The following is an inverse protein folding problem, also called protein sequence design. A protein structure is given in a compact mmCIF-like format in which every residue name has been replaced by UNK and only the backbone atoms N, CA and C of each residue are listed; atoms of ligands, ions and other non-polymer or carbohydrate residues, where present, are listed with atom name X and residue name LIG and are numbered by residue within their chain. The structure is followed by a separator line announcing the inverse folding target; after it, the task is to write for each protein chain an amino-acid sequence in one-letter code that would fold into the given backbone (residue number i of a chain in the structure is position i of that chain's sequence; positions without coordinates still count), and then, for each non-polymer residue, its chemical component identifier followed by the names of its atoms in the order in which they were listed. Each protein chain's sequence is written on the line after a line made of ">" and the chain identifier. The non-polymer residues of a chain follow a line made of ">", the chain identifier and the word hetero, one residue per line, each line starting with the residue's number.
data_IF_638963413359
#
_entry.id   IF_638963413359
#
_cell.length_a   1.000
_cell.length_b   1.000
_cell.length_c   1.000
_cell.angle_alpha   90.00
_cell.angle_beta   90.00
_cell.angle_gamma   90.00
#
_symmetry.space_group_name_H-M   'P 1'
#
loop_
_entity.id
_entity.type
_entity.pdbx_description
1 polymer ?
#
# COMPACT_ATOMS: atom_id res chain seq x y z
N UNK A 1 1.14 -16.90 3.05
CA UNK A 1 0.88 -16.96 1.65
C UNK A 1 0.86 -15.72 0.93
N UNK A 2 0.86 -14.55 1.82
CA UNK A 2 1.37 -13.22 1.24
C UNK A 2 2.56 -13.56 0.89
N UNK A 3 3.11 -12.97 -0.15
CA UNK A 3 4.97 -12.52 -0.88
C UNK A 3 5.13 -11.25 -0.53
N UNK A 4 6.72 -11.07 -0.49
CA UNK A 4 7.23 -10.21 -0.08
C UNK A 4 6.69 -8.95 -0.84
N UNK A 5 6.26 -8.92 -2.33
CA UNK A 5 5.74 -7.76 -2.78
C UNK A 5 3.94 -7.44 -2.79
N UNK A 6 3.92 -8.06 -1.56
CA UNK A 6 2.17 -7.90 -1.10
C UNK A 6 1.08 -8.43 -2.29
N UNK A 7 2.04 -9.56 -2.84
CA UNK A 7 1.05 -10.80 -3.69
C UNK A 7 0.20 -11.75 -3.08
N UNK A 8 -0.55 -12.37 -3.82
CA UNK A 8 -1.13 -13.53 -3.17
C UNK A 8 -1.14 -14.01 -4.19
N UNK A 9 -0.83 -15.06 -4.40
CA UNK A 9 -0.76 -16.85 -4.19
C UNK A 9 0.26 -17.58 -4.52
N UNK A 10 0.65 -19.18 -4.63
CA UNK A 10 1.48 -19.61 -5.15
C UNK A 10 1.03 -20.88 -5.82
N UNK A 11 0.62 -20.43 -7.17
CA UNK A 11 0.60 -21.37 -7.96
C UNK A 11 -1.26 -21.62 -7.63
N UNK A 12 -2.07 -20.39 -7.46
CA UNK A 12 -3.07 -20.50 -7.46
C UNK A 12 -3.68 -20.66 -6.20
N UNK A 13 -2.92 -21.19 -5.56
CA UNK A 13 -3.24 -21.44 -4.17
C UNK A 13 -3.39 -21.30 -2.71
N UNK A 14 -3.62 -21.40 -1.85
CA UNK A 14 -3.25 -21.38 -0.27
C UNK A 14 -2.49 -22.62 0.15
N UNK A 15 -1.27 -22.43 0.28
CA UNK A 15 0.01 -23.52 0.51
C UNK A 15 0.65 -23.30 1.60
N UNK A 16 0.62 -22.14 2.47
CA UNK A 16 1.06 -22.20 3.98
C UNK A 16 2.83 -21.65 3.79
N UNK A 17 3.28 -21.45 2.41
CA UNK A 17 4.42 -20.92 2.07
C UNK A 17 4.80 -19.61 1.32
N UNK A 18 5.13 -18.45 2.04
CA UNK A 18 5.30 -17.11 1.44
C UNK A 18 6.48 -16.88 0.88
N UNK A 19 7.42 -18.01 1.18
CA UNK A 19 8.61 -18.04 0.15
C UNK A 19 8.80 -18.56 -0.83
N UNK A 20 7.60 -19.37 -1.56
CA UNK A 20 7.40 -20.43 -2.48
C UNK A 20 7.25 -19.24 -4.12
N UNK A 21 8.88 -20.01 -4.79
CA UNK A 21 8.71 -19.35 -6.04
C UNK A 21 7.79 -20.06 -7.19
N UNK A 22 6.72 -20.14 -6.94
CA UNK A 22 5.29 -20.72 -7.82
C UNK A 22 4.66 -18.76 -8.26
N UNK A 23 4.16 -18.99 -9.41
CA UNK A 23 3.34 -18.06 -9.82
C UNK A 23 2.32 -17.73 -8.87
N UNK A 24 2.43 -16.31 -8.24
CA UNK A 24 1.92 -15.29 -7.90
C UNK A 24 0.79 -14.42 -8.73
N UNK A 25 -0.34 -15.17 -8.86
CA UNK A 25 -1.48 -14.90 -10.16
C UNK A 25 -2.10 -14.02 -9.22
N UNK A 26 -2.50 -12.42 -10.36
CA UNK A 26 -3.01 -11.83 -10.21
C UNK A 26 -4.70 -11.64 -10.15
N UNK A 27 -5.21 -12.12 -10.00
CA UNK A 27 -6.30 -12.69 -9.40
C UNK A 27 -6.46 -12.99 -8.26
N UNK A 28 -5.69 -13.71 -7.68
CA UNK A 28 -5.46 -14.62 -6.50
C UNK A 28 -4.98 -12.86 -5.29
N UNK A 29 -4.29 -12.22 -6.14
CA UNK A 29 -4.01 -11.01 -4.97
C UNK A 29 -4.97 -9.75 -5.11
N UNK A 30 -5.90 -9.89 -6.06
CA UNK A 30 -7.42 -8.90 -6.07
C UNK A 30 -8.15 -9.33 -5.28
N UNK A 31 -8.34 -10.66 -4.85
CA UNK A 31 -9.08 -11.72 -3.90
C UNK A 31 -8.81 -11.24 -2.39
N UNK A 32 -7.03 -11.36 -2.46
CA UNK A 32 -6.94 -11.39 -1.37
C UNK A 32 -7.17 -9.68 -0.65
N UNK A 33 -7.06 -8.89 -1.58
CA UNK A 33 -7.49 -7.53 -1.29
C UNK A 33 -8.61 -7.03 -1.20
N UNK A 34 -9.37 -7.78 -1.43
CA UNK A 34 -11.05 -7.57 -1.08
C UNK A 34 -11.63 -8.17 0.03
N UNK A 35 -10.72 -9.29 0.15
CA UNK A 35 -11.20 -10.29 1.54
C UNK A 35 -10.53 -9.21 3.03
N UNK A 36 -9.24 -8.35 2.70
CA UNK A 36 -8.48 -7.72 3.43
C UNK A 36 -9.51 -6.51 4.31
N UNK A 37 -10.41 -5.92 2.52
CA UNK A 37 -11.17 -4.47 3.04
C UNK A 37 -12.78 -5.06 3.78
N UNK A 38 -12.67 -6.60 3.97
CA UNK A 38 -14.15 -6.77 4.54
C UNK A 38 -13.31 -7.30 6.25
N UNK A 39 -11.83 -8.09 6.09
CA UNK A 39 -11.52 -8.30 7.35
C UNK A 39 -11.37 -6.71 8.34
N UNK A 40 -10.73 -5.35 7.53
CA UNK A 40 -10.69 -4.34 8.07
C UNK A 40 -11.75 -3.49 8.55
N UNK A 41 -13.02 -3.68 7.62
CA UNK A 41 -14.25 -3.41 8.14
C UNK A 41 -14.69 -4.37 9.53
N UNK A 42 -14.54 -5.22 9.81
CA UNK A 42 -14.88 -6.14 10.99
C UNK A 42 -14.23 -5.94 11.80
N UNK A 43 -12.50 -5.75 11.77
CA UNK A 43 -11.85 -6.00 13.19
C UNK A 43 -11.34 -4.37 13.83
N UNK A 44 -11.33 -3.94 12.65
CA UNK A 44 -10.53 -2.48 12.76
C UNK A 44 -9.30 -2.43 12.94
N UNK A 45 -8.64 -3.12 13.04
CA UNK A 45 -7.33 -3.84 12.94
C UNK A 45 -6.28 -2.86 11.53
N UNK A 46 -5.70 -1.86 12.23
CA UNK A 46 -4.80 -1.27 11.50
C UNK A 46 -3.69 -2.04 10.77
N UNK A 47 -3.51 -3.03 11.26
CA UNK A 47 -2.60 -3.72 10.37
C UNK A 47 -3.08 -4.64 9.01
N UNK A 48 -4.49 -4.72 8.99
CA UNK A 48 -4.80 -4.81 7.51
C UNK A 48 -4.61 -4.21 6.32
N UNK A 49 -4.99 -2.84 7.24
CA UNK A 49 -4.68 -1.94 6.31
C UNK A 49 -3.14 -1.62 6.14
N UNK A 50 -2.25 -1.62 7.10
CA UNK A 50 -0.86 -2.05 6.33
C UNK A 50 -0.51 -3.33 4.79
N UNK A 51 -1.38 -4.30 4.70
CA UNK A 51 -1.55 -5.13 4.03
C UNK A 51 -2.10 -4.89 3.01
N UNK A 52 -3.33 -4.10 2.98
CA UNK A 52 -3.41 -3.49 2.01
C UNK A 52 -2.54 -2.47 1.43
N UNK A 53 -2.21 -1.68 1.82
CA UNK A 53 -1.17 -0.49 1.68
C UNK A 53 0.23 -1.38 0.87
N UNK A 54 0.48 -2.09 1.70
CA UNK A 54 1.31 -3.16 0.66
C UNK A 54 1.25 -3.34 -0.55
N UNK A 55 -0.06 -4.27 -0.12
CA UNK A 55 -0.52 -5.18 -1.84
C UNK A 55 -0.70 -4.12 -2.79
N UNK A 56 -0.73 -2.73 -2.65
CA UNK A 56 -1.35 -1.58 -3.55
C UNK A 56 -0.49 -1.03 -4.31
N UNK A 57 0.49 -0.39 -3.27
CA UNK A 57 2.07 -0.04 -3.66
C UNK A 57 2.69 -0.92 -4.18
N UNK A 58 3.08 -1.97 -4.24
CA UNK A 58 4.17 -2.97 -4.44
C UNK A 58 3.21 -4.15 -5.55
N UNK A 59 2.53 -5.16 -5.43
CA UNK A 59 2.52 -5.83 -6.43
C UNK A 59 0.48 -5.53 -7.14
N UNK A 60 -0.10 -4.69 -6.83
CA UNK A 60 -1.29 -3.66 -7.69
C UNK A 60 -0.31 -3.10 -8.90
N UNK A 61 0.91 -1.85 -8.48
CA UNK A 61 1.44 -1.27 -9.26
C UNK A 61 2.61 -2.46 -10.37
N UNK A 62 3.09 -3.16 -9.67
CA UNK A 62 4.09 -4.08 -9.93
C UNK A 62 3.08 -4.98 -11.65
N UNK A 63 1.69 -5.59 -11.41
CA UNK A 63 1.19 -6.12 -12.14
C UNK A 63 1.39 -5.68 -13.70
N UNK A 64 0.87 -4.30 -13.23
CA UNK A 64 0.29 -3.59 -14.13
C UNK A 64 1.91 -3.06 -15.29
N UNK A 65 1.91 -2.67 -16.62
CA UNK A 65 2.79 -2.23 -17.72
C UNK A 65 2.83 -0.52 -16.93
N UNK A 66 4.18 -0.22 -17.34
CA UNK A 66 4.21 1.74 -16.79
C UNK A 66 3.51 2.20 -18.06
N UNK A 67 2.49 2.03 -19.11
CA UNK A 67 1.63 2.37 -20.23
C UNK A 67 0.24 1.93 -19.56
N UNK A 68 0.13 1.28 -18.58
CA UNK A 68 -1.35 0.53 -18.34
C UNK A 68 -1.80 -0.24 -19.05
N UNK A 69 -1.27 -0.27 -20.38
CA UNK A 69 -1.57 -1.23 -21.05
C UNK A 69 -2.10 -2.89 -21.31
N UNK A 70 -1.63 -3.41 -20.41
CA UNK A 70 -1.42 -4.85 -19.76
C UNK A 70 -1.33 -4.84 -18.57
N UNK A 71 -1.52 -6.23 -18.12
CA UNK A 71 -1.06 -6.90 -16.63
C UNK A 71 -0.31 -8.47 -16.80
N UNK A 72 0.09 -8.27 -15.92
CA UNK A 72 0.94 -9.63 -15.54
C UNK A 72 -0.58 -10.62 -15.06
N UNK A 73 -0.33 -11.69 -15.14
CA UNK A 73 -1.22 -13.04 -15.18
C UNK A 73 -0.48 -13.58 -13.34
N UNK A 74 0.98 -13.73 -13.60
CA UNK A 74 2.02 -13.34 -12.46
C UNK A 74 3.17 -12.53 -12.18
N UNK A 75 2.96 -12.32 -11.03
CA UNK A 75 3.76 -10.89 -10.65
C UNK A 75 5.12 -11.44 -9.89
N UNK A 76 5.67 -12.23 -10.18
CA UNK A 76 6.91 -12.91 -9.54
C UNK A 76 7.33 -12.20 -8.38
N UNK A 77 7.92 -12.34 -7.52
CA UNK A 77 9.44 -11.73 -6.63
C UNK A 77 10.52 -11.83 -7.01
N UNK A 78 10.89 -12.19 -7.94
CA UNK A 78 12.30 -12.69 -8.99
C UNK A 78 12.06 -12.13 -10.97
N UNK A 79 12.75 -12.28 -11.37
CA UNK A 79 12.62 -11.94 -12.93
C UNK A 79 11.86 -11.48 -13.56
N UNK A 80 11.10 -12.11 -14.71
CA UNK A 80 10.78 -10.81 -15.70
C UNK A 80 9.24 -10.87 -15.73
N UNK A 81 8.42 -10.17 -15.43
CA UNK A 81 7.20 -9.94 -15.74
C UNK A 81 6.72 -9.83 -17.41
N UNK A 82 5.73 -10.42 -17.53
CA UNK A 82 4.93 -10.83 -19.17
C UNK A 82 3.76 -11.06 -18.66
N UNK A 83 3.32 -9.97 -20.21
CA UNK A 83 1.38 -9.95 -20.23
C UNK A 83 0.68 -11.15 -20.17
N UNK A 84 -0.56 -10.98 -19.56
CA UNK A 84 -1.06 -12.09 -19.24
C UNK A 84 -0.99 -13.04 -20.85
N UNK A 85 -1.49 -12.07 -21.43
CA UNK A 85 -1.75 -12.16 -22.76
C UNK A 85 -0.69 -13.27 -23.75
N UNK A 86 0.74 -13.61 -22.88
CA UNK A 86 1.31 -14.18 -22.84
C UNK A 86 1.76 -15.69 -22.20
N UNK A 87 0.77 -15.60 -21.29
CA UNK A 87 0.79 -17.04 -20.12
C UNK A 87 -0.05 -17.06 -19.59
N UNK A 88 -1.55 -16.58 -20.35
CA UNK A 88 -2.85 -17.34 -19.46
C UNK A 88 -3.74 -17.00 -21.13
N UNK A 89 -3.23 -16.91 -22.40
CA UNK A 89 -4.17 -16.95 -23.64
C UNK A 89 -5.25 -17.90 -23.71
N UNK A 90 -4.84 -18.86 -23.17
CA UNK A 90 -5.60 -20.30 -23.60
C UNK A 90 -6.92 -20.17 -22.90
N UNK A 91 -6.92 -19.28 -21.65
CA UNK A 91 -8.11 -18.61 -20.98
C UNK A 91 -8.55 -17.42 -21.32
N UNK A 92 -8.32 -17.31 -22.47
CA UNK A 92 -8.76 -15.47 -22.61
C UNK A 92 -10.36 -15.92 -23.71
N UNK A 93 -10.86 -14.81 -23.67
CA UNK A 93 -11.94 -14.91 -24.83
C UNK A 93 -11.65 -14.75 -26.30
N UNK A 94 -12.32 -15.62 -27.06
CA UNK A 94 -12.06 -16.09 -28.34
C UNK A 94 -11.88 -14.44 -29.44
N UNK A 95 -10.75 -14.89 -29.88
CA UNK A 95 -10.35 -12.89 -30.68
C UNK A 95 -9.61 -12.42 -29.69
N UNK A 96 -9.87 -12.33 -28.99
CA UNK A 96 -9.25 -11.23 -27.74
C UNK A 96 -8.41 -11.32 -26.59
N UNK A 97 -6.88 -12.09 -27.12
CA UNK A 97 -6.32 -12.36 -26.80
C UNK A 97 -5.82 -11.66 -25.03
N UNK A 98 -5.77 -10.14 -24.54
CA UNK A 98 -5.77 -9.91 -24.07
C UNK A 98 -6.83 -9.58 -22.96
N UNK A 99 -7.71 -10.24 -23.48
CA UNK A 99 -9.26 -10.50 -22.18
C UNK A 99 -9.28 -11.75 -21.86
N UNK A 100 -8.44 -11.80 -20.62
CA UNK A 100 -8.76 -12.83 -19.60
C UNK A 100 -8.91 -12.06 -18.23
N UNK A 101 -8.72 -13.34 -17.20
CA UNK A 101 -9.22 -13.12 -16.18
C UNK A 101 -8.57 -12.17 -15.22
N UNK A 102 -7.47 -12.18 -15.33
CA UNK A 102 -6.19 -11.13 -14.91
C UNK A 102 -6.34 -10.03 -15.19
N UNK A 103 -6.20 -9.70 -16.57
CA UNK A 103 -6.53 -8.19 -17.30
C UNK A 103 -7.53 -7.38 -16.57
N UNK A 104 -8.96 -8.16 -16.82
CA UNK A 104 -10.07 -7.27 -16.17
C UNK A 104 -10.03 -6.91 -14.83
N UNK A 105 -9.40 -7.98 -14.03
CA UNK A 105 -9.48 -7.88 -12.58
C UNK A 105 -8.38 -6.82 -12.08
N UNK A 106 -7.51 -6.66 -12.63
CA UNK A 106 -5.82 -6.11 -11.99
C UNK A 106 -6.61 -4.65 -11.59
N UNK A 107 -7.55 -3.95 -12.83
CA UNK A 107 -7.80 -2.66 -12.17
C UNK A 107 -8.62 -2.12 -10.91
N UNK A 108 -9.24 -3.30 -10.41
CA UNK A 108 -10.06 -3.26 -9.47
C UNK A 108 -8.76 -2.87 -8.05
N UNK A 109 -7.78 -3.35 -8.28
CA UNK A 109 -6.70 -3.26 -7.23
C UNK A 109 -6.52 -1.77 -6.62
N UNK A 110 -6.63 -0.48 -7.79
CA UNK A 110 -6.93 0.19 -7.75
C UNK A 110 -7.97 1.38 -7.31
N UNK A 111 -8.83 0.53 -8.08
CA UNK A 111 -10.37 1.12 -7.53
C UNK A 111 -11.09 0.70 -5.82
N UNK A 112 -10.02 -0.49 -5.18
CA UNK A 112 -10.56 -0.61 -4.04
C UNK A 112 -10.08 0.58 -2.78
N UNK A 113 -8.95 1.74 -3.46
CA UNK A 113 -8.59 2.77 -2.45
C UNK A 113 -9.82 3.30 -2.27
N UNK A 114 -10.88 3.52 -3.12
CA UNK A 114 -12.06 3.99 -2.13
C UNK A 114 -12.84 3.24 -1.08
N UNK A 115 -12.28 1.81 -1.17
CA UNK A 115 -13.55 1.28 -0.39
C UNK A 115 -12.42 1.47 1.34
N UNK A 116 -11.42 1.72 1.00
CA UNK A 116 -10.79 1.44 2.55
C UNK A 116 -9.73 2.90 2.87
N UNK A 117 -9.83 3.60 1.94
CA UNK A 117 -8.79 5.07 2.19
C UNK A 117 -9.63 5.93 3.09
N UNK A 118 -10.80 6.25 3.58
CA UNK A 118 -11.26 6.77 4.55
C UNK A 118 -12.68 5.84 4.56
N UNK A 119 -12.66 5.62 6.34
CA UNK A 119 -13.36 4.45 6.55
C UNK A 119 -14.66 5.77 8.09
N UNK A 120 -15.31 4.71 8.41
CA UNK A 120 -16.10 5.92 9.51
C UNK A 120 -16.52 4.34 10.29
N UNK A 121 -17.20 4.58 11.74
CA UNK A 121 -17.02 3.61 13.12
C UNK A 121 -17.93 5.11 13.92
N UNK A 122 -18.19 4.49 14.89
CA UNK A 122 -18.97 4.93 16.28
C UNK A 122 -18.48 6.93 16.96
N UNK A 123 -17.09 6.82 16.54
CA UNK A 123 -16.54 7.42 16.98
C UNK A 123 -16.45 9.03 16.07
N UNK A 124 -16.30 8.31 15.32
CA UNK A 124 -16.07 9.61 14.00
C UNK A 124 -15.13 8.48 12.76
N UNK A 125 -13.99 9.70 12.08
CA UNK A 125 -13.72 8.99 10.88
C UNK A 125 -12.10 8.15 10.84
N UNK A 126 -11.55 7.39 10.46
CA UNK A 126 -10.53 6.49 10.04
C UNK A 126 -9.76 6.67 8.63
N UNK A 127 -8.30 7.68 8.56
CA UNK A 127 -8.21 7.75 7.75
C UNK A 127 -6.93 6.94 7.12
N UNK A 128 -6.75 5.94 6.48
CA UNK A 128 -6.02 4.77 5.81
C UNK A 128 -5.38 5.53 5.12
N UNK A 129 -5.27 5.43 4.09
CA UNK A 129 -4.71 5.91 2.94
C UNK A 129 -3.99 7.24 2.80
N UNK A 130 -3.14 7.26 2.35
CA UNK A 130 -2.46 8.02 2.40
C UNK A 130 -1.38 8.70 0.86
N UNK A 131 -2.06 10.09 0.33
CA UNK A 131 -1.73 9.89 -0.86
C UNK A 131 -1.93 11.08 -1.32
N UNK A 132 -1.41 11.94 -2.71
CA UNK A 132 -2.35 13.15 -3.18
C UNK A 132 -3.76 12.71 -2.95
N UNK A 133 -4.40 13.54 -2.40
CA UNK A 133 -5.95 13.33 -2.82
C UNK A 133 -6.83 14.75 -1.92
N UNK A 134 -8.44 14.32 -2.41
CA UNK A 134 -9.60 15.20 -1.69
C UNK A 134 -10.85 14.13 -1.65
N UNK A 135 -11.04 13.41 0.16
CA UNK A 135 -11.43 12.85 0.15
C UNK A 135 -12.94 13.99 0.77
N UNK A 136 -14.03 13.31 0.70
CA UNK A 136 -15.38 13.86 1.19
C UNK A 136 -16.38 13.23 1.58
N UNK A 137 -16.51 13.10 2.93
CA UNK A 137 -17.57 12.28 2.98
C UNK A 137 -18.51 12.62 4.21
N UNK A 138 -19.78 12.02 4.73
CA UNK A 138 -20.85 12.55 5.36
C UNK A 138 -20.74 11.94 6.64
N UNK A 139 -20.97 12.23 7.95
CA UNK A 139 -21.25 11.23 8.79
C UNK A 139 -22.78 11.55 9.97
N UNK A 140 -23.18 11.17 10.00
CA UNK A 140 -24.05 11.74 11.09
C UNK A 140 -23.73 12.20 12.70
N UNK A 141 -24.03 13.53 12.89
CA UNK A 141 -23.74 13.73 14.55
C UNK A 141 -25.32 14.17 15.23
N UNK A 142 -26.23 13.91 14.63
CA UNK A 142 -27.25 14.13 15.38
C UNK A 142 -28.49 13.13 14.56
N UNK A 143 -29.66 12.53 14.92
CA UNK A 143 -30.34 12.25 14.20
C UNK A 143 -31.36 12.64 13.06
N UNK A 144 -31.02 14.02 12.91
CA UNK A 144 -31.92 14.70 11.46
C UNK A 144 -30.52 15.58 11.32
N UNK A 145 -29.54 15.59 11.76
CA UNK A 145 -28.50 16.60 11.06
C UNK A 145 -27.50 15.49 10.57
N UNK A 146 -26.51 16.00 9.54
CA UNK A 146 -25.33 15.49 8.80
C UNK A 146 -24.27 16.40 8.72
N UNK A 147 -22.56 16.30 8.92
CA UNK A 147 -21.52 16.83 8.57
C UNK A 147 -21.20 16.27 7.35
N UNK A 148 -20.95 16.91 6.85
CA UNK A 148 -20.04 17.05 5.74
C UNK A 148 -18.54 17.16 5.99
N UNK A 149 -17.68 16.42 5.12
CA UNK A 149 -16.18 15.98 5.77
C UNK A 149 -15.39 16.38 5.05
N UNK A 150 -14.59 17.10 4.34
CA UNK A 150 -13.58 16.99 3.43
C UNK A 150 -12.09 16.98 4.42
N UNK A 151 -11.30 15.97 3.78
CA UNK A 151 -9.96 15.53 4.27
C UNK A 151 -9.43 15.82 2.77
N UNK A 152 -8.71 16.93 2.94
CA UNK A 152 -7.48 17.39 1.77
C UNK A 152 -5.66 16.84 2.10
N UNK A 153 -5.51 15.72 1.31
CA UNK A 153 -3.87 15.45 1.46
C UNK A 153 -2.72 15.82 0.82
N UNK A 154 -1.76 16.78 1.00
CA UNK A 154 -0.80 17.32 0.11
C UNK A 154 0.17 16.56 0.35
N UNK A 155 0.83 15.51 -0.21
CA UNK A 155 1.79 14.75 -0.11
C UNK A 155 2.86 14.44 -1.00
N UNK A 156 4.15 14.00 -1.34
CA UNK A 156 4.84 13.19 -2.19
C UNK A 156 4.98 11.55 -1.70
N UNK A 157 4.19 11.61 -0.48
CA UNK A 157 4.31 10.10 -0.13
C UNK A 157 3.68 8.83 -1.24
N UNK A 158 4.57 7.96 -1.34
CA UNK A 158 5.17 6.95 -0.79
C UNK A 158 6.63 7.65 -0.91
N UNK A 159 6.74 8.57 -2.02
CA UNK A 159 8.44 9.11 -1.79
C UNK A 159 9.01 9.79 -0.88
N UNK A 160 8.17 10.54 -0.65
CA UNK A 160 8.36 11.08 0.78
C UNK A 160 7.43 10.68 1.80
N UNK A 161 8.07 11.15 3.22
CA UNK A 161 7.82 11.28 4.39
C UNK A 161 6.87 11.45 4.90
N UNK A 162 6.44 13.01 4.11
CA UNK A 162 5.64 13.99 5.01
C UNK A 162 4.17 14.31 4.39
N UNK A 163 3.00 14.42 5.01
CA UNK A 163 1.88 14.13 4.86
C UNK A 163 1.39 15.10 5.40
N UNK A 164 0.43 16.63 5.07
CA UNK A 164 -0.20 17.36 5.28
C UNK A 164 -1.55 16.87 5.44
N UNK A 165 -2.65 17.47 5.92
CA UNK A 165 -3.70 16.63 5.85
C UNK A 165 -4.95 18.35 6.88
N UNK A 166 -5.95 18.09 5.28
CA UNK A 166 -6.63 19.59 5.97
C UNK A 166 -7.79 19.07 6.34
N UNK A 167 -8.43 19.96 7.13
CA UNK A 167 -9.83 19.06 7.20
C UNK A 167 -10.72 20.33 7.15
N UNK A 168 -11.48 19.86 6.94
CA UNK A 168 -13.01 21.09 5.93
C UNK A 168 -14.26 20.51 6.39
N UNK A 169 -14.57 20.26 7.80
CA UNK A 169 -15.85 20.04 8.36
C UNK A 169 -17.13 21.41 7.75
N UNK A 170 -17.85 20.91 7.23
CA UNK A 170 -19.05 22.08 6.92
C UNK A 170 -19.74 23.20 8.18
N UNK A 171 -19.78 22.91 9.28
CA UNK A 171 -19.49 23.82 10.19
C UNK A 171 -18.50 22.85 11.50
N UNK A 172 -18.27 24.01 12.49
CA UNK A 172 -17.37 23.46 13.66
C UNK A 172 -18.69 22.41 14.21
N UNK A 173 -17.92 21.15 14.63
CA UNK A 173 -17.87 19.89 15.28
C UNK A 173 -17.24 19.23 16.04
N UNK A 174 -17.76 18.22 16.99
CA UNK A 174 -16.53 17.31 17.92
C UNK A 174 -16.63 15.75 16.88
N UNK A 175 -15.87 15.51 16.67
CA UNK A 175 -15.46 14.41 16.42
C UNK A 175 -13.91 13.44 16.18
N UNK A 176 -14.27 12.13 16.09
CA UNK A 176 -12.63 11.74 16.45
C UNK A 176 -12.34 11.37 15.06
N UNK A 177 -10.78 11.61 14.83
CA UNK A 177 -10.69 11.43 13.51
C UNK A 177 -9.12 10.81 13.87
N UNK A 178 -9.10 9.37 13.20
CA UNK A 178 -8.33 8.34 13.66
C UNK A 178 -7.31 8.02 12.32
N UNK A 179 -6.14 8.44 13.00
CA UNK A 179 -5.17 8.47 11.64
C UNK A 179 -3.96 7.09 11.82
N UNK A 180 -3.95 6.22 10.51
CA UNK A 180 -3.01 5.20 10.59
C UNK A 180 -1.86 5.76 10.72
N UNK A 181 -1.17 4.40 11.96
CA UNK A 181 0.23 4.62 11.96
C UNK A 181 1.15 3.27 11.41
N UNK A 182 1.44 2.88 10.53
CA UNK A 182 2.00 2.08 9.86
C UNK A 182 3.11 1.17 10.82
N UNK A 183 3.01 -0.54 10.60
CA UNK A 183 3.69 -0.95 11.94
C UNK A 183 5.06 -0.83 11.42
N UNK A 184 5.45 -0.56 10.15
CA UNK A 184 7.32 -0.53 9.93
C UNK A 184 7.72 1.09 10.31
N UNK A 185 6.65 2.08 10.88
CA UNK A 185 6.50 3.34 10.98
C UNK A 185 7.30 3.70 12.54
N UNK A 186 8.41 3.77 13.05
CA UNK A 186 8.98 3.46 14.49
C UNK A 186 8.71 4.85 15.65
N UNK A 187 9.35 5.87 14.08
CA UNK A 187 9.27 7.32 15.15
C UNK A 187 8.39 8.13 14.51
N UNK A 188 7.12 7.64 13.94
CA UNK A 188 6.21 8.82 13.26
C UNK A 188 5.73 9.63 14.56
N UNK A 189 6.02 11.04 14.08
CA UNK A 189 5.41 12.54 14.76
C UNK A 189 4.46 13.15 14.11
N UNK A 190 3.21 13.78 15.04
CA UNK A 190 2.08 14.27 14.39
C UNK A 190 2.17 16.03 15.23
N UNK A 191 2.01 16.57 14.27
CA UNK A 191 0.52 18.21 14.62
C UNK A 191 -0.22 18.29 14.57
N UNK A 192 -0.81 18.94 15.45
CA UNK A 192 -2.21 19.59 15.03
C UNK A 192 -2.40 20.97 15.26
N UNK A 193 -2.59 21.99 14.17
CA UNK A 193 -1.76 23.08 14.13
C UNK A 193 -0.95 23.61 14.91
N UNK A 194 0.24 23.18 14.44
CA UNK A 194 1.64 23.28 15.12
C UNK A 194 1.81 22.50 16.27
N UNK A 195 0.90 22.01 17.00
CA UNK A 195 0.79 21.73 18.42
C UNK A 195 1.02 20.14 18.21
N UNK A 196 2.33 19.59 18.77
CA UNK A 196 2.47 17.71 18.94
C UNK A 196 1.88 17.52 19.97
N UNK A 197 1.11 16.12 19.14
CA UNK A 197 0.47 14.69 19.71
C UNK A 197 1.54 13.72 20.17
N UNK A 198 1.10 13.99 21.69
CA UNK A 198 1.36 12.51 22.48
C UNK A 198 0.90 11.15 21.84
N UNK A 199 1.87 10.59 22.24
CA UNK A 199 1.26 8.78 21.97
C UNK A 199 1.32 8.46 20.61
N UNK A 200 1.79 8.75 19.86
CA UNK A 200 2.18 8.07 18.50
C UNK A 200 2.97 6.71 18.50
N UNK A 201 2.32 5.76 18.28
CA UNK A 201 2.87 4.24 18.20
C UNK A 201 2.38 3.53 17.18
N UNK A 202 3.61 3.04 16.63
CA UNK A 202 3.06 1.86 15.15
C UNK A 202 2.27 0.82 15.59
N UNK A 203 1.42 0.55 14.50
CA UNK A 203 0.46 -0.47 14.46
C UNK A 203 -0.75 -0.46 14.88
N UNK A 204 -1.13 1.17 15.13
CA UNK A 204 -2.01 1.60 15.65
C UNK A 204 -2.83 3.07 15.54
N UNK A 205 -4.09 3.27 15.17
CA UNK A 205 -4.40 4.22 15.05
C UNK A 205 -4.60 5.58 16.48
N UNK A 206 -3.64 6.52 15.47
CA UNK A 206 -3.68 7.82 16.57
C UNK A 206 -5.20 8.58 16.46
N UNK A 207 -5.41 8.66 17.85
CA UNK A 207 -7.33 8.89 17.63
C UNK A 207 -6.51 10.94 18.36
N UNK A 208 -7.22 11.23 17.24
CA UNK A 208 -7.44 12.76 17.75
C UNK A 208 -9.10 13.20 17.98
N UNK A 209 -9.28 12.92 19.53
CA UNK A 209 -10.97 13.84 19.59
C UNK A 209 -11.00 15.11 19.98
N UNK A 210 -11.68 15.91 19.14
CA UNK A 210 -11.62 17.57 19.05
C UNK A 210 -12.82 17.93 18.49
N UNK A 211 -12.74 19.44 18.50
CA UNK A 211 -13.54 20.02 18.08
C UNK A 211 -12.75 20.77 16.88
N UNK A 212 -13.15 20.39 15.70
CA UNK A 212 -12.78 20.62 14.49
C UNK A 212 -13.35 21.92 13.68
N UNK A 213 -12.49 22.92 13.51
CA UNK A 213 -13.18 23.57 12.20
C UNK A 213 -12.57 23.69 10.44
N UNK A 214 -13.13 24.36 9.82
CA UNK A 214 -12.36 24.92 8.45
C UNK A 214 -11.13 24.86 8.86
N UNK A 215 -9.92 24.72 8.13
CA UNK A 215 -8.95 24.78 8.15
C UNK A 215 -7.97 24.74 9.39
N UNK A 216 -8.17 23.60 9.79
CA UNK A 216 -7.93 23.15 10.99
C UNK A 216 -6.50 22.07 10.04
N UNK A 217 -5.27 21.94 10.65
CA UNK A 217 -4.37 21.22 9.50
C UNK A 217 -3.64 19.89 10.71
N UNK A 218 -3.64 18.89 10.28
CA UNK A 218 -2.63 17.94 11.11
C UNK A 218 -1.00 17.89 9.53
N UNK A 219 -0.10 18.08 10.29
CA UNK A 219 0.88 17.40 9.72
C UNK A 219 1.28 16.22 10.23
N UNK A 220 1.78 15.51 9.20
CA UNK A 220 2.47 13.92 10.23
C UNK A 220 4.10 14.38 9.30
N UNK A 221 5.22 13.49 9.98
CA UNK A 221 6.23 13.18 9.24
C UNK A 221 6.67 11.55 9.67
N UNK A 222 6.39 10.33 8.40
CA UNK A 222 6.00 9.28 9.09
C UNK A 222 7.22 8.71 8.88
N UNK A 223 8.32 8.01 9.43
CA UNK A 223 9.63 7.47 9.51
C UNK A 223 9.70 6.34 8.69
N UNK A 224 9.84 6.74 7.72
CA UNK A 224 10.93 5.92 6.34
C UNK A 224 11.61 5.04 6.18
N UNK A 225 12.33 5.06 7.55
CA UNK A 225 13.38 3.97 7.48
C UNK A 225 13.70 2.91 7.02
N UNK A 226 14.55 2.37 6.64
CA UNK A 226 14.98 0.75 5.92
C UNK A 226 14.37 -0.20 6.86
N UNK A 227 13.36 -1.27 6.46
CA UNK A 227 13.12 -2.37 7.00
C UNK A 227 13.46 -3.54 6.22
N UNK A 228 13.16 -4.74 6.70
CA UNK A 228 13.63 -5.98 6.38
C UNK A 228 12.95 -7.65 6.15
N UNK A 229 12.68 -7.83 5.74
CA UNK A 229 11.54 -9.49 5.49
C UNK A 229 13.27 -10.17 5.36
N UNK A 230 13.35 -11.08 6.41
CA UNK A 230 14.74 -11.91 6.08
C UNK A 230 13.55 -13.40 5.22
N UNK A 231 14.21 -13.81 4.47
CA UNK A 231 13.78 -14.96 3.63
C UNK A 231 14.29 -15.98 4.36
N UNK A 232 12.95 -17.06 4.09
CA UNK A 232 13.38 -18.64 5.13
C UNK A 232 12.61 -19.88 3.95
N UNK A 233 13.02 -20.85 3.98
CA UNK A 233 12.56 -22.02 3.00
C UNK A 233 13.03 -21.76 1.80
N UNK A 234 12.31 -21.59 0.85
CA UNK A 234 13.11 -21.63 -0.74
C UNK A 234 13.59 -20.06 -0.79
N UNK A 235 13.52 -19.15 -0.51
CA UNK A 235 13.95 -17.93 -0.05
C UNK A 235 15.29 -17.89 0.96
N UNK A 236 15.91 -19.16 1.38
CA UNK A 236 16.69 -19.31 3.04
C UNK A 236 18.01 -18.53 2.21
N UNK A 237 18.45 -17.19 3.04
CA UNK A 237 19.48 -16.66 3.33
C UNK A 237 19.62 -15.60 1.74
N UNK A 238 18.03 -14.89 1.72
CA UNK A 238 18.08 -13.65 1.12
C UNK A 238 17.26 -12.84 2.04
N UNK A 239 17.33 -11.69 1.71
CA UNK A 239 16.62 -10.68 2.13
C UNK A 239 15.74 -9.39 1.28
N UNK A 240 14.69 -9.54 1.65
CA UNK A 240 13.42 -8.54 1.07
C UNK A 240 13.92 -7.24 1.56
N UNK A 241 14.14 -6.06 0.86
CA UNK A 241 14.67 -4.33 1.42
C UNK A 241 13.73 -3.45 1.23
N UNK A 242 12.95 -2.51 2.16
CA UNK A 242 11.79 -1.92 2.31
C UNK A 242 12.03 -0.28 2.66
N UNK A 243 11.63 0.51 1.68
CA UNK A 243 11.65 1.62 2.18
C UNK A 243 10.02 2.49 2.79
N UNK A 244 9.46 2.55 3.68
CA UNK A 244 8.65 2.90 4.40
C UNK A 244 7.46 1.89 3.59
N UNK A 245 6.36 1.75 2.79
CA UNK A 245 5.75 0.35 2.20
C UNK A 245 6.52 0.09 1.16
N UNK A 246 7.51 0.81 0.48
CA UNK A 246 7.70 0.52 -0.97
C UNK A 246 8.85 -0.78 -0.89
N UNK A 247 8.22 -2.13 -1.41
CA UNK A 247 9.55 -2.42 -1.38
C UNK A 247 11.03 -2.32 -2.74
N UNK A 248 11.78 -2.67 -2.42
CA UNK A 248 13.03 -2.30 -2.99
C UNK A 248 13.52 -3.65 -4.29
N UNK A 249 14.07 -2.78 -5.16
CA UNK A 249 13.62 -4.30 -6.33
C UNK A 249 15.48 -3.85 -6.57
N UNK A 250 16.39 -4.38 -7.09
CA UNK A 250 17.73 -4.98 -8.01
C UNK A 250 17.09 -4.71 -9.35
N UNK A 251 17.64 -3.83 -9.95
CA UNK A 251 17.54 -4.07 -11.51
C UNK A 251 19.08 -3.67 -11.77
N UNK A 252 19.43 -5.16 -12.53
CA UNK A 252 20.98 -4.97 -13.57
C UNK A 252 21.15 -4.60 -14.76
N UNK A 253 19.89 -3.66 -14.72
CA UNK A 253 20.30 -2.85 -15.95
C UNK A 253 21.15 -1.29 -15.39
N UNK A 254 20.64 -1.22 -14.27
CA UNK A 254 21.12 0.20 -13.60
C UNK A 254 22.54 -0.31 -12.67
N UNK A 255 23.03 -1.28 -12.72
CA UNK A 255 23.95 -2.18 -11.92
C UNK A 255 25.14 -2.57 -13.02
N UNK A 256 25.17 -2.71 -14.06
CA UNK A 256 26.08 -3.71 -14.59
C UNK A 256 27.03 -4.08 -13.80
N UNK A 257 27.84 -2.82 -14.04
CA UNK A 257 29.36 -2.83 -13.29
C UNK A 257 29.48 -3.66 -11.93
N UNK A 258 27.70 -4.23 -11.11
CA UNK A 258 28.12 -4.79 -10.04
C UNK A 258 27.83 -6.13 -10.34
N UNK A 259 26.93 -6.65 -11.71
CA UNK A 259 26.43 -7.94 -11.63
C UNK A 259 26.84 -8.54 -12.48
N UNK A 260 27.55 -9.43 -12.62
CA UNK A 260 28.18 -10.50 -13.70
C UNK A 260 26.99 -11.94 -13.24
N UNK A 261 26.92 -12.51 -13.58
CA UNK A 261 25.42 -13.85 -13.79
C UNK A 261 26.32 -14.98 -12.90
N UNK A 262 25.75 -14.63 -11.59
CA UNK A 262 26.12 -15.84 -10.42
C UNK A 262 26.89 -15.37 -9.27
N UNK A 263 27.12 -13.62 -9.21
CA UNK A 263 27.27 -12.99 -8.52
C UNK A 263 26.78 -12.54 -7.15
N UNK A 264 26.57 -13.12 -6.12
CA UNK A 264 25.56 -12.63 -4.66
C UNK A 264 26.07 -11.23 -4.43
N UNK A 265 25.36 -10.51 -4.26
CA UNK A 265 25.33 -9.00 -3.54
C UNK A 265 25.59 -9.47 -2.16
N UNK A 266 26.94 -9.35 -1.01
CA UNK A 266 26.76 -9.91 0.15
C UNK A 266 26.29 -8.90 1.25
N UNK A 267 26.45 -7.80 1.00
CA UNK A 267 26.81 -6.35 1.81
C UNK A 267 25.84 -5.67 1.22
N UNK A 268 24.85 -4.74 2.02
CA UNK A 268 23.59 -3.71 1.36
C UNK A 268 24.37 -2.59 2.38
N UNK A 269 25.20 -2.59 3.32
CA UNK A 269 25.43 -1.49 4.44
C UNK A 269 26.65 -0.61 3.56
N UNK A 270 27.14 -1.37 2.34
CA UNK A 270 28.15 -0.20 1.62
C UNK A 270 27.56 0.13 0.16
N UNK A 271 26.33 0.10 0.02
CA UNK A 271 25.34 0.13 -1.16
C UNK A 271 24.87 1.51 -1.38
N UNK A 272 26.26 2.41 -2.46
CA UNK A 272 25.82 3.69 -2.57
C UNK A 272 25.09 3.93 -3.73
N UNK A 273 24.01 4.00 -3.54
CA UNK A 273 22.75 4.29 -4.70
C UNK A 273 23.32 5.39 -5.90
N UNK A 274 23.36 4.97 -7.09
CA UNK A 274 23.75 6.17 -8.61
C UNK A 274 23.03 7.31 -7.75
N UNK A 275 23.26 8.02 -7.47
CA UNK A 275 22.86 9.54 -7.13
C UNK A 275 21.91 10.54 -8.15
N UNK A 276 20.74 10.73 -8.09
CA UNK A 276 19.94 11.42 -8.82
C UNK A 276 20.17 10.73 -10.35
N UNK A 277 19.60 9.90 -11.05
CA UNK A 277 18.79 9.36 -11.94
C UNK A 277 17.42 9.97 -11.62
N UNK A 278 17.34 11.39 -12.22
CA UNK A 278 16.18 12.33 -12.41
C UNK A 278 15.10 10.67 -13.14
N UNK A 279 13.58 10.38 -13.03
CA UNK A 279 12.76 10.09 -13.55
C UNK A 279 12.27 10.96 -14.55
#
# INVERSE_FOLDING_TARGET
>A
DRHNNGGFSSGEKATGNPYHLAPIETCCTIAWMAMSVEMLRLTGDPVVADELELSTLNSVVGMHSASGRWATYNTPMNGIRRASAHSTVFQARQGTPELNCCSVNSPRGFGMISDWALMRDADGLILNWYGPSEITTEMKIAPKKALSVTLKQETSYPLGERVRIRVTPSETAQFCLKLRVPYWSANTKVLVNGRTVPGVRPAAYLRLDRKWRKGDRIDMEIDMSLHFWTGARNCGGLTSVYRGPLLLAFDHRYNLELSRKGDRILHIDEWKPPGDMML
#
